data_IF_175397522018
#
_entry.id   IF_175397522018
#
_cell.length_a   1.000
_cell.length_b   1.000
_cell.length_c   1.000
_cell.angle_alpha   90.00
_cell.angle_beta   90.00
_cell.angle_gamma   90.00
#
_symmetry.space_group_name_H-M   'P 1'
#
loop_
_entity.id
_entity.type
_entity.pdbx_description
1 polymer ?
#
# COMPACT_ATOMS: atom_id res chain seq x y z
N UNK A 1 44.55 -17.34 83.64
CA UNK A 1 46.66 -16.98 83.24
C UNK A 1 45.75 -15.70 82.57
N UNK A 2 47.23 -14.79 82.52
CA UNK A 2 47.74 -13.77 82.33
C UNK A 2 48.98 -14.24 81.81
N UNK A 3 49.77 -13.11 80.66
CA UNK A 3 49.83 -11.92 80.58
C UNK A 3 49.67 -10.95 79.28
N UNK A 4 49.49 -10.05 78.93
CA UNK A 4 49.98 -8.61 79.24
C UNK A 4 49.78 -7.37 78.70
N UNK A 5 49.65 -6.56 78.80
CA UNK A 5 50.18 -5.40 79.61
C UNK A 5 51.15 -4.77 78.80
N UNK A 6 51.40 -3.44 78.08
CA UNK A 6 51.43 -2.11 78.95
C UNK A 6 51.19 -0.97 76.99
N UNK A 7 50.85 -0.11 77.51
CA UNK A 7 50.21 1.14 77.79
C UNK A 7 49.81 2.27 77.37
N UNK A 8 50.02 3.44 78.64
CA UNK A 8 49.19 4.74 77.04
C UNK A 8 50.16 5.94 77.68
N UNK A 9 50.26 7.30 76.75
CA UNK A 9 49.84 8.36 77.23
C UNK A 9 49.16 9.22 76.37
N UNK A 10 48.63 10.58 76.77
CA UNK A 10 48.18 11.69 76.19
C UNK A 10 49.28 12.48 76.67
N UNK A 11 49.02 13.27 75.44
CA UNK A 11 48.56 14.90 75.66
C UNK A 11 47.69 15.45 74.13
N UNK A 12 47.10 16.51 73.72
CA UNK A 12 46.97 17.04 74.13
C UNK A 12 46.91 18.76 72.92
N UNK A 13 45.53 18.87 72.16
CA UNK A 13 45.71 20.73 71.91
C UNK A 13 46.40 21.01 70.82
N UNK A 14 46.29 21.87 69.61
CA UNK A 14 46.72 22.63 68.63
C UNK A 14 46.86 21.44 67.66
N UNK A 15 46.56 22.03 65.99
CA UNK A 15 46.61 23.79 65.37
C UNK A 15 45.58 23.21 64.19
N UNK A 16 45.51 24.34 63.47
CA UNK A 16 44.71 24.26 62.35
C UNK A 16 45.13 23.69 61.40
N UNK A 17 44.10 22.95 60.50
CA UNK A 17 44.34 22.71 59.01
C UNK A 17 43.15 21.35 58.34
N UNK A 18 42.80 22.21 56.90
CA UNK A 18 42.71 21.69 55.74
C UNK A 18 41.72 20.48 55.35
N UNK A 19 40.34 20.27 55.46
CA UNK A 19 39.28 19.73 54.32
C UNK A 19 38.83 18.88 54.00
N UNK A 20 37.92 18.55 53.99
CA UNK A 20 37.08 17.10 53.31
C UNK A 20 37.29 15.92 53.96
N UNK A 21 36.21 14.78 53.69
CA UNK A 21 34.33 14.82 53.13
C UNK A 21 33.84 13.66 53.69
N UNK A 22 32.71 13.81 53.35
CA UNK A 22 31.25 14.34 52.81
C UNK A 22 29.96 13.24 52.90
N UNK A 23 29.05 14.16 52.96
CA UNK A 23 27.37 13.76 52.38
C UNK A 23 26.82 12.74 54.09
N UNK A 24 25.81 12.51 53.91
CA UNK A 24 24.58 11.72 52.88
C UNK A 24 23.79 13.24 52.79
N UNK A 25 22.98 12.42 51.56
CA UNK A 25 21.87 13.15 50.86
C UNK A 25 20.88 13.50 51.54
N UNK A 26 20.39 14.97 50.91
CA UNK A 26 18.90 15.83 51.13
C UNK A 26 18.01 15.73 49.50
N UNK A 27 17.01 15.08 49.52
CA UNK A 27 16.53 15.61 48.36
C UNK A 27 16.22 17.21 48.05
N UNK A 28 16.27 17.65 47.06
CA UNK A 28 15.59 19.02 47.22
C UNK A 28 14.96 19.25 45.92
N UNK A 29 13.69 19.77 46.38
CA UNK A 29 12.91 19.63 45.36
C UNK A 29 13.53 20.91 44.25
N UNK A 30 12.40 20.96 43.07
CA UNK A 30 13.23 22.01 41.66
C UNK A 30 12.32 22.74 42.11
N UNK A 31 12.59 23.72 41.78
CA UNK A 31 12.07 25.34 42.04
C UNK A 31 10.84 25.39 40.74
N UNK A 32 9.78 25.27 41.05
CA UNK A 32 8.85 25.32 39.96
C UNK A 32 8.76 26.31 38.86
N UNK A 33 9.63 27.43 39.14
CA UNK A 33 9.80 28.45 37.91
C UNK A 33 11.06 28.34 37.21
N UNK A 34 11.36 26.84 37.15
CA UNK A 34 12.36 26.10 35.59
C UNK A 34 11.70 25.77 34.77
N UNK A 35 10.68 25.24 35.50
CA UNK A 35 10.18 24.23 34.24
C UNK A 35 9.30 24.69 32.88
N UNK A 36 8.92 26.27 32.97
CA UNK A 36 8.85 27.11 31.70
C UNK A 36 9.19 27.07 30.56
N UNK A 37 10.84 27.41 30.96
CA UNK A 37 11.57 27.36 29.55
C UNK A 37 12.21 26.15 29.22
N UNK A 38 11.52 24.44 29.99
CA UNK A 38 12.39 23.49 29.67
C UNK A 38 10.98 23.18 28.74
N UNK A 39 9.64 23.22 29.08
CA UNK A 39 8.50 23.19 28.17
C UNK A 39 8.27 23.99 26.85
N UNK A 40 8.53 25.03 26.97
CA UNK A 40 8.60 26.06 25.99
C UNK A 40 9.89 25.61 25.42
N UNK A 41 10.88 25.06 25.39
CA UNK A 41 11.65 24.44 24.94
C UNK A 41 11.61 23.00 23.88
N UNK A 42 10.97 22.42 25.10
CA UNK A 42 9.87 21.10 24.14
C UNK A 42 9.10 21.00 23.54
N UNK A 43 8.51 21.87 23.35
CA UNK A 43 7.11 22.25 22.32
C UNK A 43 7.60 23.16 21.13
N UNK A 44 8.79 24.18 21.34
CA UNK A 44 9.45 24.50 19.94
C UNK A 44 10.28 23.36 19.36
N UNK A 45 10.86 22.54 19.89
CA UNK A 45 11.18 21.73 19.36
C UNK A 45 10.75 20.28 18.88
N UNK A 46 9.73 19.88 19.29
CA UNK A 46 8.27 19.47 18.67
C UNK A 46 7.83 19.96 17.74
N UNK A 47 7.72 21.34 17.68
CA UNK A 47 7.05 22.02 16.67
C UNK A 47 7.62 22.40 15.37
N UNK A 48 9.34 22.03 15.64
CA UNK A 48 10.33 22.41 14.65
C UNK A 48 10.52 20.95 14.02
N UNK A 49 10.47 19.78 14.95
CA UNK A 49 10.47 17.87 14.22
C UNK A 49 9.09 17.89 13.43
N UNK A 50 7.83 18.34 13.98
CA UNK A 50 6.96 18.12 13.15
C UNK A 50 6.70 19.16 11.90
N UNK A 51 7.18 20.05 11.63
CA UNK A 51 7.06 20.82 10.44
C UNK A 51 8.25 20.73 9.52
N UNK A 52 9.70 19.99 9.76
CA UNK A 52 10.79 19.13 9.09
C UNK A 52 10.12 18.25 8.69
N UNK A 53 9.42 17.22 9.41
CA UNK A 53 8.66 16.11 9.67
C UNK A 53 7.62 16.34 8.37
N UNK A 54 6.79 17.03 8.59
CA UNK A 54 5.88 17.75 7.44
C UNK A 54 6.62 18.14 6.06
N UNK A 55 7.59 18.60 6.21
CA UNK A 55 8.16 19.55 4.72
C UNK A 55 9.27 18.14 4.37
N UNK A 56 9.93 17.06 5.16
CA UNK A 56 10.39 16.03 4.95
C UNK A 56 9.52 14.92 3.85
N UNK A 57 8.64 14.59 4.35
CA UNK A 57 7.67 14.19 3.82
C UNK A 57 6.74 14.50 2.29
N UNK A 58 6.83 16.33 2.60
CA UNK A 58 6.40 16.98 1.32
C UNK A 58 7.70 17.20 0.03
N UNK A 59 8.70 16.89 0.89
CA UNK A 59 9.92 17.01 -0.42
C UNK A 59 10.05 15.73 -1.16
N UNK A 60 9.70 14.41 0.02
CA UNK A 60 9.83 13.18 -0.94
C UNK A 60 8.52 12.73 -1.71
N UNK A 61 7.91 14.04 -2.14
CA UNK A 61 6.50 13.31 -3.03
C UNK A 61 6.52 13.97 -4.48
N UNK A 62 7.80 14.96 -4.42
CA UNK A 62 8.07 14.92 -6.03
C UNK A 62 8.52 14.16 -7.09
N UNK A 63 7.79 13.01 -6.50
CA UNK A 63 7.61 12.39 -8.06
C UNK A 63 6.41 12.44 -9.13
N UNK A 64 7.10 12.37 -10.84
CA UNK A 64 7.09 12.80 -11.89
C UNK A 64 5.64 13.12 -11.73
N UNK A 65 4.50 14.30 -11.81
CA UNK A 65 3.25 14.35 -11.99
C UNK A 65 2.73 14.13 -13.31
N UNK A 66 2.31 12.72 -12.74
CA UNK A 66 1.71 12.13 -14.46
C UNK A 66 -0.02 13.18 -14.08
N UNK A 67 -0.29 13.79 -15.32
CA UNK A 67 -1.43 14.56 -15.14
C UNK A 67 -2.61 13.79 -14.88
N UNK A 68 -3.14 14.98 -14.01
CA UNK A 68 -4.30 14.76 -13.34
C UNK A 68 -5.32 14.30 -14.94
N UNK A 69 -5.59 13.25 -15.17
CA UNK A 69 -6.81 12.73 -16.07
C UNK A 69 -8.23 13.10 -15.38
N UNK A 70 -8.84 13.84 -15.31
CA UNK A 70 -10.14 14.08 -14.69
C UNK A 70 -11.04 13.20 -15.56
N UNK A 71 -11.98 12.89 -14.39
CA UNK A 71 -13.32 12.26 -14.16
C UNK A 71 -14.08 12.06 -15.45
N UNK A 72 -13.39 10.97 -15.95
CA UNK A 72 -14.91 11.57 -17.80
C UNK A 72 -16.02 11.69 -17.42
N UNK A 73 -16.50 12.76 -18.86
CA UNK A 73 -17.53 13.24 -18.70
C UNK A 73 -18.49 12.03 -19.34
N UNK A 74 -20.11 12.55 -18.61
CA UNK A 74 -20.53 11.21 -18.50
C UNK A 74 -20.84 10.30 -19.92
N UNK A 75 -20.96 11.60 -21.12
CA UNK A 75 -20.91 10.89 -22.24
C UNK A 75 -19.94 9.98 -22.73
N UNK A 76 -19.00 9.90 -21.96
CA UNK A 76 -17.69 9.11 -21.99
C UNK A 76 -17.59 8.40 -21.56
N UNK A 77 -17.81 8.38 -19.84
CA UNK A 77 -18.44 7.00 -19.14
C UNK A 77 -19.54 6.28 -19.80
N UNK A 78 -20.58 6.42 -20.00
CA UNK A 78 -21.45 6.08 -20.78
C UNK A 78 -20.85 5.13 -21.75
N UNK A 79 -20.72 5.54 -22.81
CA UNK A 79 -19.46 5.03 -23.72
C UNK A 79 -18.49 3.77 -23.56
N UNK A 80 -17.93 3.97 -22.27
CA UNK A 80 -16.58 3.10 -21.91
C UNK A 80 -18.13 1.67 -21.36
N UNK A 81 -19.09 2.26 -20.50
CA UNK A 81 -19.82 1.29 -19.81
C UNK A 81 -20.09 0.27 -21.03
N UNK A 82 -20.92 0.79 -22.27
CA UNK A 82 -21.69 0.97 -23.63
C UNK A 82 -20.51 -0.36 -24.17
N UNK A 83 -19.31 -0.62 -24.18
CA UNK A 83 -18.43 -1.70 -24.76
C UNK A 83 -18.23 -2.92 -24.13
N UNK A 84 -18.69 -2.83 -22.96
CA UNK A 84 -18.90 -3.74 -21.54
C UNK A 84 -19.42 -4.98 -21.83
N UNK A 85 -20.13 -5.10 -23.31
CA UNK A 85 -21.46 -6.63 -24.07
C UNK A 85 -20.30 -7.70 -23.69
N UNK A 86 -20.44 -8.78 -23.08
CA UNK A 86 -19.63 -10.05 -22.89
C UNK A 86 -19.53 -10.99 -24.56
N UNK A 87 -20.14 -10.89 -25.13
CA UNK A 87 -20.19 -11.06 -26.47
C UNK A 87 -19.53 -10.75 -27.84
N UNK A 88 -20.08 -9.48 -27.46
CA UNK A 88 -18.92 -8.41 -28.01
C UNK A 88 -17.16 -8.47 -26.99
N UNK A 89 -17.45 -8.34 -25.90
CA UNK A 89 -16.03 -8.72 -25.58
C UNK A 89 -15.12 -9.70 -26.24
N UNK A 90 -15.78 -11.29 -25.90
CA UNK A 90 -14.88 -12.10 -26.53
C UNK A 90 -14.77 -12.30 -27.71
N UNK A 91 -15.88 -11.58 -28.66
CA UNK A 91 -15.29 -11.69 -29.99
C UNK A 91 -14.35 -10.88 -30.44
N UNK A 92 -14.47 -9.20 -30.10
CA UNK A 92 -13.43 -8.10 -30.43
C UNK A 92 -12.71 -7.90 -29.97
N UNK A 93 -12.24 -8.29 -28.58
CA UNK A 93 -10.85 -8.59 -28.04
C UNK A 93 -10.35 -9.61 -27.14
N UNK A 94 -10.92 -10.70 -26.56
CA UNK A 94 -9.92 -11.80 -26.18
C UNK A 94 -10.03 -12.66 -27.09
N UNK A 95 -10.38 -12.73 -28.12
CA UNK A 95 -10.37 -14.12 -29.40
C UNK A 95 -9.49 -13.26 -30.21
N UNK A 96 -8.97 -12.09 -30.36
CA UNK A 96 -7.67 -11.63 -31.01
C UNK A 96 -6.65 -11.54 -30.25
N UNK A 97 -6.94 -11.69 -28.85
CA UNK A 97 -5.58 -11.69 -27.87
C UNK A 97 -5.08 -13.09 -27.88
N UNK A 98 -5.98 -13.86 -28.39
CA UNK A 98 -5.59 -15.46 -28.90
C UNK A 98 -4.49 -15.69 -29.60
N UNK A 99 -4.21 -14.23 -30.64
CA UNK A 99 -3.44 -14.11 -31.73
C UNK A 99 -1.84 -14.14 -31.29
N UNK A 100 -0.89 -14.68 -31.13
CA UNK A 100 0.13 -14.70 -30.88
C UNK A 100 0.90 -13.61 -32.00
N UNK A 101 1.38 -12.64 -31.40
CA UNK A 101 1.80 -10.82 -31.72
C UNK A 101 3.26 -11.26 -31.54
N UNK A 102 4.64 -12.11 -32.48
CA UNK A 102 5.82 -12.00 -32.27
C UNK A 102 6.18 -10.44 -32.00
N UNK A 103 7.58 -10.59 -31.30
CA UNK A 103 7.78 -9.35 -31.26
C UNK A 103 8.67 -8.41 -32.73
N UNK A 104 8.57 -7.12 -33.00
CA UNK A 104 8.92 -6.65 -34.51
C UNK A 104 7.98 -6.67 -35.79
N UNK A 105 7.42 -7.86 -35.22
CA UNK A 105 5.59 -7.68 -36.36
C UNK A 105 5.26 -6.61 -36.48
N UNK A 106 4.10 -6.45 -37.62
CA UNK A 106 3.88 -4.65 -36.99
C UNK A 106 3.03 -4.68 -37.03
N UNK A 107 1.87 -5.73 -36.69
CA UNK A 107 1.05 -5.58 -35.12
C UNK A 107 1.82 -5.55 -34.00
N UNK A 108 2.73 -5.74 -34.11
CA UNK A 108 3.48 -5.37 -32.47
C UNK A 108 3.87 -4.20 -32.23
N UNK A 109 4.55 -3.73 -33.63
CA UNK A 109 4.63 -1.96 -33.98
C UNK A 109 3.65 -1.09 -33.50
N UNK A 110 2.50 -1.42 -34.28
CA UNK A 110 1.44 -0.92 -34.16
C UNK A 110 1.02 -0.12 -32.39
N UNK A 111 0.99 -1.52 -32.01
CA UNK A 111 0.92 -1.53 -30.79
C UNK A 111 1.96 -0.68 -29.25
N UNK A 112 3.59 -0.37 -30.05
CA UNK A 112 4.10 -0.17 -29.57
C UNK A 112 4.29 1.78 -29.89
N UNK A 113 3.13 2.05 -30.41
CA UNK A 113 3.13 3.68 -30.88
C UNK A 113 3.45 4.61 -29.35
N UNK A 114 4.30 5.02 -29.39
CA UNK A 114 4.34 5.62 -28.04
C UNK A 114 3.56 6.49 -27.43
N UNK A 115 2.36 6.21 -26.49
CA UNK A 115 1.97 6.62 -25.01
C UNK A 115 3.09 6.35 -24.32
N UNK A 116 3.49 7.13 -23.41
CA UNK A 116 4.61 7.24 -21.91
C UNK A 116 4.18 6.56 -21.18
N UNK A 117 2.59 6.39 -21.21
CA UNK A 117 2.23 4.95 -20.60
C UNK A 117 1.41 3.96 -20.67
N UNK A 118 1.51 2.66 -20.77
CA UNK A 118 0.69 1.62 -21.37
C UNK A 118 0.23 0.53 -20.23
N UNK A 119 -0.78 0.03 -20.50
CA UNK A 119 -1.20 -1.39 -20.25
C UNK A 119 -0.01 -2.55 -20.08
N UNK A 120 -0.22 -3.37 -18.83
CA UNK A 120 0.43 -4.60 -18.71
C UNK A 120 -0.31 -5.31 -18.17
N UNK A 121 -0.76 -6.43 -18.37
CA UNK A 121 -1.61 -7.52 -17.88
C UNK A 121 -0.72 -8.45 -17.36
N UNK A 122 -0.64 -9.07 -15.83
CA UNK A 122 0.38 -10.10 -15.44
C UNK A 122 -0.70 -11.06 -14.97
N UNK A 123 -0.51 -12.50 -15.60
CA UNK A 123 -0.97 -13.30 -14.64
C UNK A 123 0.17 -14.58 -14.34
N UNK A 124 0.19 -14.60 -12.79
CA UNK A 124 1.08 -15.33 -12.09
C UNK A 124 0.79 -16.94 -11.77
N UNK A 125 1.79 -17.62 -11.43
CA UNK A 125 1.71 -18.96 -11.62
C UNK A 125 2.39 -19.59 -10.04
N UNK A 126 1.62 -20.44 -9.06
CA UNK A 126 1.81 -20.91 -7.74
C UNK A 126 1.85 -19.55 -7.07
N UNK A 127 0.55 -19.14 -7.05
CA UNK A 127 0.66 -18.10 -5.87
C UNK A 127 0.37 -18.91 -4.62
N UNK A 128 -0.76 -19.57 -4.47
CA UNK A 128 -0.87 -20.37 -3.56
C UNK A 128 0.38 -21.40 -2.54
N UNK A 129 0.17 -21.72 -1.53
CA UNK A 129 0.98 -22.62 -0.85
C UNK A 129 1.12 -23.98 -0.97
N UNK A 130 1.71 -25.01 -1.02
CA UNK A 130 1.75 -26.27 -1.83
C UNK A 130 1.70 -27.31 -0.43
N UNK A 131 2.10 -26.74 0.87
CA UNK A 131 1.67 -27.16 2.22
C UNK A 131 1.31 -26.39 3.23
N UNK A 132 2.01 -25.40 3.81
CA UNK A 132 1.93 -24.29 4.60
C UNK A 132 2.41 -22.73 4.36
N UNK A 133 1.53 -22.20 4.05
CA UNK A 133 1.94 -20.54 3.95
C UNK A 133 2.87 -19.93 5.01
N UNK A 134 3.97 -19.77 3.70
CA UNK A 134 5.52 -18.96 4.52
C UNK A 134 6.44 -18.62 3.41
N UNK A 135 7.73 -18.04 3.62
CA UNK A 135 8.32 -17.53 3.08
C UNK A 135 9.15 -17.74 1.55
N UNK A 136 9.25 -19.59 1.84
CA UNK A 136 9.31 -20.14 0.81
C UNK A 136 8.08 -21.25 -0.09
N UNK A 137 6.93 -21.37 0.37
CA UNK A 137 5.67 -21.92 0.23
C UNK A 137 4.59 -20.93 -0.15
N UNK A 138 5.00 -20.26 -0.76
CA UNK A 138 3.56 -19.57 -1.34
C UNK A 138 4.43 -18.54 -2.52
N UNK A 139 3.86 -18.01 -3.17
CA UNK A 139 3.91 -16.48 -3.65
C UNK A 139 5.37 -16.79 -5.08
N UNK A 140 5.34 -18.33 -5.80
CA UNK A 140 6.33 -19.02 -6.43
C UNK A 140 6.81 -17.63 -7.43
N UNK A 141 5.54 -16.98 -8.49
CA UNK A 141 5.50 -16.64 -9.93
C UNK A 141 5.97 -15.32 -9.30
N UNK A 142 5.86 -14.98 -8.40
CA UNK A 142 5.67 -13.06 -8.21
C UNK A 142 7.30 -13.38 -7.88
N UNK A 143 7.75 -14.03 -6.47
CA UNK A 143 8.84 -13.79 -6.20
C UNK A 143 9.81 -14.19 -6.94
N UNK A 144 9.54 -14.74 -8.20
CA UNK A 144 10.59 -15.22 -9.16
C UNK A 144 10.65 -13.46 -10.61
N UNK A 145 8.98 -13.44 -10.44
CA UNK A 145 9.09 -12.31 -11.82
C UNK A 145 9.79 -11.16 -11.20
N UNK A 146 9.52 -10.66 -9.95
CA UNK A 146 9.86 -9.06 -9.36
C UNK A 146 11.60 -9.70 -9.56
N UNK A 147 12.32 -10.32 -9.04
CA UNK A 147 13.81 -10.72 -9.07
C UNK A 147 14.20 -10.09 -10.77
N UNK A 148 13.25 -10.89 -11.48
CA UNK A 148 13.89 -10.46 -12.93
C UNK A 148 13.48 -9.40 -13.75
N UNK A 149 12.12 -8.73 -12.81
CA UNK A 149 11.89 -7.15 -13.35
C UNK A 149 13.02 -6.24 -12.87
N UNK A 150 13.43 -6.41 -11.70
CA UNK A 150 14.58 -6.07 -11.03
C UNK A 150 15.93 -5.48 -11.22
N UNK A 151 16.44 -6.84 -12.34
CA UNK A 151 17.43 -7.20 -13.25
C UNK A 151 17.70 -6.78 -14.90
N UNK A 152 16.15 -6.38 -15.18
CA UNK A 152 16.10 -6.61 -16.23
C UNK A 152 15.94 -5.16 -16.32
N UNK A 153 16.92 -4.23 -17.55
CA UNK A 153 16.83 -2.94 -18.08
C UNK A 153 15.87 -2.45 -18.49
N UNK A 154 15.39 -1.38 -18.41
CA UNK A 154 14.13 -0.45 -19.03
C UNK A 154 14.41 0.92 -18.98
N UNK A 155 14.69 1.42 -20.71
CA UNK A 155 14.78 3.13 -20.45
C UNK A 155 13.55 3.51 -20.90
N UNK A 156 13.22 4.68 -20.15
CA UNK A 156 14.08 5.37 -19.87
C UNK A 156 14.51 5.87 -17.85
N UNK A 157 13.74 4.57 -17.43
CA UNK A 157 14.55 4.11 -16.20
C UNK A 157 15.73 3.36 -15.92
N UNK A 158 16.04 2.85 -14.66
CA UNK A 158 17.27 1.75 -14.88
C UNK A 158 16.64 0.43 -15.23
N UNK A 159 15.44 -0.23 -14.45
CA UNK A 159 14.99 -1.22 -14.58
C UNK A 159 13.47 -1.59 -15.17
N UNK A 160 13.03 -2.85 -15.53
CA UNK A 160 11.28 -2.97 -15.41
C UNK A 160 10.66 -3.36 -14.41
N UNK A 161 10.88 -3.15 -13.26
CA UNK A 161 10.19 -3.12 -12.10
C UNK A 161 10.11 -1.60 -11.51
N UNK A 162 11.04 -0.61 -11.73
CA UNK A 162 10.91 0.72 -11.72
C UNK A 162 9.96 1.38 -12.47
N UNK A 163 9.80 0.91 -13.85
CA UNK A 163 8.94 1.21 -14.68
C UNK A 163 7.86 0.92 -14.70
N UNK A 164 6.78 0.10 -13.37
CA UNK A 164 5.85 0.20 -12.83
C UNK A 164 4.96 1.04 -11.95
N UNK A 165 4.51 2.10 -12.62
CA UNK A 165 3.83 2.84 -12.19
C UNK A 165 2.35 2.86 -11.43
N UNK A 166 1.69 2.03 -11.50
CA UNK A 166 1.18 1.29 -10.60
C UNK A 166 0.84 -0.09 -10.60
N UNK A 167 1.14 -1.15 -9.78
CA UNK A 167 0.68 -2.65 -9.94
C UNK A 167 -0.98 -2.68 -9.12
N UNK A 168 -1.93 -2.45 -9.70
CA UNK A 168 -3.22 -2.85 -9.15
C UNK A 168 -3.16 -4.72 -9.26
N UNK A 169 -3.47 -5.12 -8.16
CA UNK A 169 -3.72 -6.58 -8.03
C UNK A 169 -4.90 -7.35 -7.68
N UNK A 170 -5.75 -8.00 -8.14
CA UNK A 170 -6.98 -8.34 -8.15
C UNK A 170 -7.12 -9.54 -7.71
N UNK A 171 -7.52 -10.30 -6.29
CA UNK A 171 -7.84 -11.08 -5.57
C UNK A 171 -9.52 -11.41 -4.97
N UNK A 172 -9.69 -12.29 -4.94
CA UNK A 172 -10.77 -13.55 -3.96
C UNK A 172 -12.22 -12.37 -4.78
N UNK A 173 -12.29 -12.46 -5.85
CA UNK A 173 -13.40 -11.28 -7.13
C UNK A 173 -14.08 -11.94 -7.70
N UNK A 174 -15.88 -12.02 -6.96
CA UNK A 174 -16.76 -13.25 -7.47
C UNK A 174 -17.79 -13.06 -6.56
N UNK A 175 -17.61 -13.57 -5.71
CA UNK A 175 -18.59 -13.27 -4.38
C UNK A 175 -19.62 -11.96 -4.20
N UNK A 176 -21.14 -12.29 -3.54
CA UNK A 176 -21.83 -11.27 -3.34
C UNK A 176 -21.35 -10.03 -2.56
N UNK A 177 -21.52 -9.15 -2.45
CA UNK A 177 -21.30 -7.66 -1.15
C UNK A 177 -19.78 -7.91 -1.12
N UNK A 178 -18.68 -7.76 -1.90
CA UNK A 178 -17.08 -7.77 -1.48
C UNK A 178 -16.92 -6.12 -0.94
N UNK A 179 -16.39 -6.21 0.23
CA UNK A 179 -15.87 -5.30 0.82
C UNK A 179 -14.15 -4.85 0.69
N UNK A 180 -13.99 -3.50 0.00
CA UNK A 180 -12.44 -3.14 -0.13
C UNK A 180 -12.18 -1.84 0.60
N UNK A 181 -10.89 -2.29 1.03
CA UNK A 181 -9.87 -0.91 1.71
C UNK A 181 -9.00 -0.40 1.18
N UNK A 182 -8.31 0.31 1.24
CA UNK A 182 -6.87 1.42 1.07
C UNK A 182 -6.21 0.69 1.74
N UNK A 183 -5.02 -0.42 1.50
CA UNK A 183 -4.01 -1.04 2.02
C UNK A 183 -2.83 -0.35 2.17
N UNK A 184 -2.58 0.58 1.06
CA UNK A 184 -1.04 1.31 1.39
C UNK A 184 -1.43 2.69 1.29
N UNK A 185 -1.44 3.71 1.86
CA UNK A 185 -1.45 5.07 2.18
C UNK A 185 -0.87 5.86 0.65
N UNK A 186 0.14 5.52 -0.15
CA UNK A 186 0.76 5.92 -1.15
C UNK A 186 0.29 5.60 -2.43
N UNK A 187 -1.00 4.78 -2.26
CA UNK A 187 -1.90 4.65 -3.44
C UNK A 187 -3.01 4.89 -2.67
N UNK A 188 -3.61 5.37 -2.00
CA UNK A 188 -5.21 5.93 -1.42
C UNK A 188 -5.84 7.02 -2.54
N UNK A 189 -4.53 7.59 -3.37
CA UNK A 189 -5.50 8.88 -4.20
C UNK A 189 -6.49 7.90 -5.14
N UNK A 190 -5.83 6.48 -5.57
CA UNK A 190 -6.43 5.99 -6.81
C UNK A 190 -7.43 5.00 -5.99
N UNK A 191 -6.93 4.59 -4.85
CA UNK A 191 -8.75 3.66 -4.00
C UNK A 191 -9.85 4.86 -4.10
N UNK A 192 -9.54 5.96 -3.88
CA UNK A 192 -10.28 7.44 -3.70
C UNK A 192 -11.01 7.40 -4.92
N UNK A 193 -10.15 7.20 -6.46
CA UNK A 193 -11.26 7.08 -7.64
C UNK A 193 -12.04 6.49 -7.86
N UNK A 194 -11.62 4.78 -7.65
CA UNK A 194 -12.90 3.43 -7.53
C UNK A 194 -13.51 4.05 -7.11
N UNK A 195 -14.02 4.47 -5.96
CA UNK A 195 -14.75 4.93 -5.17
C UNK A 195 -16.00 5.78 -5.60
N UNK A 196 -14.78 7.19 -6.46
CA UNK A 196 -15.93 8.15 -7.27
C UNK A 196 -16.02 7.25 -8.02
N UNK A 197 -15.71 6.49 -8.91
CA UNK A 197 -15.97 6.07 -9.96
C UNK A 197 -17.66 5.22 -9.57
N UNK A 198 -17.71 3.96 -8.61
CA UNK A 198 -18.78 3.20 -8.15
C UNK A 198 -19.57 4.43 -8.01
N UNK A 199 -19.69 5.22 -6.95
CA UNK A 199 -20.62 6.53 -6.88
C UNK A 199 -21.29 7.19 -8.35
N UNK A 200 -20.27 7.08 -8.95
CA UNK A 200 -21.09 7.75 -10.32
C UNK A 200 -21.43 7.09 -11.61
N UNK A 201 -21.29 5.70 -10.96
CA UNK A 201 -22.06 4.19 -11.83
C UNK A 201 -23.23 4.24 -11.44
N UNK A 202 -23.34 4.25 -9.95
CA UNK A 202 -24.39 4.03 -9.55
C UNK A 202 -26.00 5.31 -9.60
N UNK A 203 -25.66 6.45 -9.06
CA UNK A 203 -26.01 7.64 -9.74
C UNK A 203 -26.91 7.70 -11.45
N UNK A 204 -25.67 7.05 -11.27
CA UNK A 204 -26.57 6.97 -13.57
C UNK A 204 -27.17 5.58 -13.40
N UNK A 205 -27.45 4.85 -12.34
CA UNK A 205 -27.88 3.84 -12.84
C UNK A 205 -27.65 2.38 -14.03
N UNK A 206 -26.45 2.69 -13.83
CA UNK A 206 -24.76 1.82 -14.71
C UNK A 206 -24.50 0.34 -13.71
N UNK A 207 -24.85 0.29 -12.07
CA UNK A 207 -24.80 -1.00 -11.67
C UNK A 207 -25.78 -2.08 -11.51
N UNK A 208 -25.80 -3.20 -11.43
CA UNK A 208 -26.64 -3.71 -11.32
C UNK A 208 -27.03 -4.59 -9.76
N UNK A 209 -28.00 -4.68 -9.37
CA UNK A 209 -28.08 -5.04 -7.67
C UNK A 209 -27.57 -4.40 -6.93
N UNK A 210 -27.41 -3.04 -7.07
CA UNK A 210 -26.88 -2.05 -6.43
C UNK A 210 -27.29 -0.74 -5.77
N UNK A 211 -28.59 -0.90 -4.56
CA UNK A 211 -29.12 -0.51 -3.93
C UNK A 211 -28.60 0.61 -3.33
N UNK A 212 -27.72 1.06 -2.93
CA UNK A 212 -27.20 1.60 -1.94
C UNK A 212 -25.93 2.82 -2.37
N UNK A 213 -25.33 3.70 -2.35
CA UNK A 213 -24.61 4.79 -3.05
C UNK A 213 -22.71 4.49 -3.09
N UNK A 214 -22.35 3.81 -1.73
CA UNK A 214 -21.40 2.92 -1.46
C UNK A 214 -21.52 2.01 -1.02
N UNK A 215 -20.81 0.35 -1.58
CA UNK A 215 -21.04 -0.56 -0.71
C UNK A 215 -19.45 -1.47 -1.00
N UNK A 216 -18.63 -1.39 -2.64
CA UNK A 216 -17.46 -2.01 -2.05
C UNK A 216 -16.48 -1.14 -1.11
N UNK A 217 -16.40 0.09 -2.63
CA UNK A 217 -15.09 0.63 -1.64
C UNK A 217 -15.52 1.90 -0.03
N UNK A 218 -15.25 0.96 0.64
CA UNK A 218 -15.21 1.61 2.03
C UNK A 218 -14.23 2.49 2.49
N UNK A 219 -14.50 3.32 3.27
CA UNK A 219 -13.42 4.82 3.57
C UNK A 219 -12.60 3.68 4.88
N UNK A 220 -11.82 4.22 5.41
CA UNK A 220 -11.05 3.93 6.51
C UNK A 220 -9.97 2.42 6.18
N UNK A 221 -9.32 2.08 7.24
CA UNK A 221 -8.21 1.21 7.27
C UNK A 221 -8.80 -0.38 6.66
N UNK A 222 -7.93 -0.93 5.92
CA UNK A 222 -8.37 -2.77 6.28
C UNK A 222 -8.11 -3.44 7.68
N UNK A 223 -9.16 -3.92 8.18
CA UNK A 223 -8.93 -5.03 9.29
C UNK A 223 -7.48 -5.83 9.41
N UNK A 224 -6.52 -5.55 8.63
CA UNK A 224 -4.98 -6.31 8.44
C UNK A 224 -4.48 -6.14 7.49
N UNK A 225 -3.07 -6.69 7.68
CA UNK A 225 -2.51 -6.47 6.61
C UNK A 225 -2.67 -8.20 6.00
N UNK A 226 -3.04 -8.33 4.56
CA UNK A 226 -3.15 -9.65 3.40
C UNK A 226 -1.35 -9.78 3.27
N UNK A 227 -0.92 -10.89 3.21
CA UNK A 227 0.20 -11.21 2.13
C UNK A 227 0.02 -11.82 0.94
N UNK A 228 -0.06 -11.62 -0.38
CA UNK A 228 -0.21 -11.70 -1.65
C UNK A 228 0.93 -11.49 -2.64
N UNK A 229 0.83 -11.88 -3.91
CA UNK A 229 1.47 -11.30 -5.21
C UNK A 229 2.29 -10.04 -5.18
N UNK A 230 1.39 -9.12 -4.76
CA UNK A 230 2.32 -7.93 -4.46
C UNK A 230 3.55 -7.85 -3.50
N UNK A 231 3.36 -8.44 -2.68
CA UNK A 231 4.55 -8.80 -1.37
C UNK A 231 5.60 -8.65 -2.37
N UNK A 232 6.56 -9.09 -3.44
CA UNK A 232 7.73 -8.79 -3.56
C UNK A 232 8.00 -8.06 -4.63
N UNK A 233 7.13 -6.85 -4.94
CA UNK A 233 7.00 -6.10 -5.65
C UNK A 233 7.26 -4.57 -4.88
N UNK A 234 5.98 -4.86 -3.91
CA UNK A 234 5.84 -3.91 -2.98
C UNK A 234 7.32 -3.78 -1.97
N UNK A 235 7.95 -4.66 -1.84
CA UNK A 235 9.64 -4.99 -1.03
C UNK A 235 10.46 -4.31 -1.96
N UNK A 236 9.76 -3.60 -3.12
CA UNK A 236 10.99 -3.65 -4.18
C UNK A 236 10.76 -2.00 -4.46
N UNK A 237 9.80 -1.08 -3.83
CA UNK A 237 9.42 0.05 -3.63
C UNK A 237 8.31 0.53 -5.01
N UNK A 238 7.35 -0.43 -5.14
CA UNK A 238 6.37 -0.45 -6.85
C UNK A 238 5.47 0.10 -5.94
N UNK A 239 4.40 1.27 -6.19
CA UNK A 239 3.59 1.35 -5.65
C UNK A 239 1.87 0.58 -6.14
N UNK A 240 1.50 -0.30 -4.75
CA UNK A 240 0.88 -1.52 -5.26
C UNK A 240 -1.29 -1.21 -4.58
N UNK A 241 -2.11 -0.72 -5.52
CA UNK A 241 -3.64 -1.06 -5.26
C UNK A 241 -3.95 -2.17 -5.22
N UNK A 242 -3.93 -2.89 -3.90
CA UNK A 242 -4.43 -4.31 -3.65
C UNK A 242 -6.28 -4.52 -3.67
N UNK A 243 -6.70 -5.16 -4.49
CA UNK A 243 -7.69 -5.21 -4.73
C UNK A 243 -8.49 -6.58 -4.06
N UNK A 244 -8.72 -6.57 -2.82
CA UNK A 244 -8.89 -7.96 -2.88
C UNK A 244 -9.70 -7.59 -1.29
N UNK A 245 -11.16 -8.66 -1.43
CA UNK A 245 -12.19 -8.50 -0.28
C UNK A 245 -11.87 -8.89 0.93
N UNK A 246 -12.02 -7.93 1.99
CA UNK A 246 -12.03 -8.40 3.43
C UNK A 246 -13.48 -7.82 4.11
N UNK A 247 -13.91 -8.99 4.85
CA UNK A 247 -13.08 -10.07 4.97
C UNK A 247 -13.24 -11.23 3.56
N UNK A 248 -12.70 -12.04 3.27
CA UNK A 248 -12.77 -13.38 2.37
C UNK A 248 -13.80 -13.31 2.28
N UNK A 249 -14.30 -14.39 1.15
CA UNK A 249 -15.48 -14.62 0.69
C UNK A 249 -15.62 -16.39 1.59
N UNK A 250 -16.69 -15.74 1.84
CA UNK A 250 -17.20 -17.41 2.45
C UNK A 250 -16.80 -18.66 2.05
N UNK A 251 -16.59 -18.71 0.86
CA UNK A 251 -16.28 -20.08 0.73
C UNK A 251 -14.55 -20.47 -0.15
N UNK A 252 -13.93 -18.98 0.24
CA UNK A 252 -12.38 -19.17 0.25
C UNK A 252 -11.82 -20.04 0.71
N UNK A 253 -10.44 -20.93 0.43
CA UNK A 253 -10.17 -22.50 0.77
C UNK A 253 -11.12 -23.39 0.75
N UNK A 254 -12.12 -23.38 0.13
CA UNK A 254 -13.27 -24.69 0.41
C UNK A 254 -13.99 -25.06 -1.20
N UNK A 255 -14.13 -26.45 -1.45
CA UNK A 255 -14.29 -26.86 -2.47
C UNK A 255 -16.04 -25.86 -2.80
N UNK A 256 -16.14 -25.13 -2.19
CA UNK A 256 -17.67 -24.60 -2.79
C UNK A 256 -17.01 -22.93 -3.33
N UNK A 257 -16.03 -23.11 -3.49
CA UNK A 257 -15.50 -21.90 -4.53
C UNK A 257 -14.75 -22.17 -6.16
N UNK A 258 -15.99 -21.81 -6.47
CA UNK A 258 -16.70 -22.35 -7.47
C UNK A 258 -17.67 -21.36 -8.61
N UNK A 259 -17.82 -22.00 -9.79
CA UNK A 259 -18.83 -20.88 -10.81
C UNK A 259 -20.21 -20.54 -9.99
N UNK A 260 -20.86 -21.56 -9.54
CA UNK A 260 -22.04 -21.90 -9.11
C UNK A 260 -22.28 -20.54 -7.84
N UNK A 261 -20.78 -20.40 -7.28
CA UNK A 261 -21.19 -18.93 -6.14
C UNK A 261 -20.82 -17.70 -6.69
N UNK A 262 -20.40 -17.61 -7.29
CA UNK A 262 -20.12 -16.23 -8.28
C UNK A 262 -21.12 -15.66 -8.10
N UNK A 263 -21.45 -14.23 -7.84
CA UNK A 263 -22.46 -13.43 -8.15
C UNK A 263 -22.00 -12.67 -8.91
N UNK A 264 -22.67 -12.97 -10.61
CA UNK A 264 -22.73 -12.41 -11.50
C UNK A 264 -22.81 -10.57 -11.96
N UNK A 265 -23.79 -10.09 -10.80
CA UNK A 265 -24.24 -8.63 -10.70
C UNK A 265 -22.99 -8.20 -10.07
N UNK A 266 -21.88 -8.76 -9.35
CA UNK A 266 -21.40 -8.39 -8.63
C UNK A 266 -19.93 -8.49 -9.57
N UNK A 267 -19.47 -9.31 -10.31
CA UNK A 267 -19.09 -9.53 -11.32
C UNK A 267 -18.59 -8.48 -12.40
N UNK A 268 -20.24 -8.22 -12.85
CA UNK A 268 -20.05 -6.76 -13.49
C UNK A 268 -20.14 -5.92 -13.47
N UNK A 269 -20.61 -5.49 -12.21
CA UNK A 269 -20.36 -3.91 -11.32
C UNK A 269 -18.33 -3.78 -11.46
N UNK A 270 -17.93 -4.28 -10.78
CA UNK A 270 -16.56 -4.35 -10.62
C UNK A 270 -15.79 -4.19 -12.02
N UNK A 271 -16.40 -5.32 -13.39
CA UNK A 271 -15.81 -5.16 -14.81
C UNK A 271 -15.77 -3.78 -14.82
N UNK A 272 -17.72 -3.01 -14.86
CA UNK A 272 -17.72 -1.54 -15.73
C UNK A 272 -16.74 -0.75 -14.16
N UNK A 273 -16.09 -0.91 -13.39
CA UNK A 273 -15.71 0.78 -12.45
C UNK A 273 -14.17 0.01 -12.32
N UNK A 274 -13.88 -0.55 -12.83
CA UNK A 274 -12.39 -1.33 -13.51
C UNK A 274 -11.88 -0.56 -14.92
N UNK A 275 -13.45 -1.02 -15.40
CA UNK A 275 -12.92 -0.52 -17.12
C UNK A 275 -12.93 1.62 -17.36
N UNK A 276 -13.80 1.92 -16.17
CA UNK A 276 -13.76 3.12 -16.05
C UNK A 276 -12.67 3.70 -15.63
N UNK A 277 -12.38 3.13 -14.51
CA UNK A 277 -10.82 3.43 -13.39
C UNK A 277 -9.33 3.39 -14.42
N UNK A 278 -9.28 2.27 -15.86
CA UNK A 278 -8.53 1.96 -16.56
C UNK A 278 -8.96 2.89 -18.12
N UNK A 279 -9.74 3.56 -18.61
CA UNK A 279 -10.09 4.30 -19.15
C UNK A 279 -9.76 5.80 -18.39
N UNK A 280 -10.12 5.88 -17.03
CA UNK A 280 -9.42 7.29 -16.15
C UNK A 280 -7.75 7.21 -16.36
N UNK A 281 -7.17 6.54 -15.98
CA UNK A 281 -5.98 6.15 -15.70
C UNK A 281 -4.95 6.47 -17.02
N UNK A 282 -5.82 6.04 -18.19
CA UNK A 282 -5.05 5.86 -19.41
C UNK A 282 -5.11 7.37 -20.31
N UNK A 283 -6.31 7.87 -20.00
CA UNK A 283 -6.66 9.25 -20.57
C UNK A 283 -7.34 8.50 -22.09
N UNK A 284 -8.46 7.59 -21.55
CA UNK A 284 -8.94 7.27 -23.20
C UNK A 284 -10.99 7.78 -23.34
#
# INVERSE_FOLDING_TARGET
>A
MRPGGRGRPRPRLGERGLMEPSSPLKRRLLPRAQLLPVLLLALAVGSALYTLWGSWHRRTEELPRTPLTGSLPEARLRRVVGQLDLQRLWGTFLRPLLVVRAPGTPGSLQVRKAAPVTLQLLFLDGEEALKEWGPKDSLYGSRHLARLMESMPHSPGPTRIQAIELFVLLDLLGAPNPTFYSHFPRTIRWFHRLRSIEKRLHRLNLLQSHPEEVMYFQPGEPPGSVEDDHIPFLRRGVPVLHLIATPFPSVWHTPADSEANLHPPTVHNLSRILAVFLAEYLGL
#
